data_IF_752911445373
#
_entry.id   IF_752911445373
#
_cell.length_a   1.000
_cell.length_b   1.000
_cell.length_c   1.000
_cell.angle_alpha   90.00
_cell.angle_beta   90.00
_cell.angle_gamma   90.00
#
_symmetry.space_group_name_H-M   'P 1'
#
loop_
_entity.id
_entity.type
_entity.pdbx_description
1 polymer ?
#
# COMPACT_ATOMS: atom_id res chain seq x y z
N UNK A 1 -8.93 16.96 -12.36
CA UNK A 1 -7.29 16.45 -13.18
C UNK A 1 -7.58 16.19 -14.26
N UNK A 2 -8.06 15.38 -14.71
CA UNK A 2 -8.26 15.09 -16.28
C UNK A 2 -7.97 16.17 -17.34
N UNK A 3 -9.10 17.55 -17.00
CA UNK A 3 -9.53 18.69 -17.82
C UNK A 3 -8.15 19.27 -18.16
N UNK A 4 -7.89 19.59 -16.63
CA UNK A 4 -6.63 20.63 -16.02
C UNK A 4 -5.47 19.97 -17.03
N UNK A 5 -4.64 19.25 -16.85
CA UNK A 5 -3.54 18.18 -17.30
C UNK A 5 -3.79 18.76 -19.05
N UNK A 6 -4.76 18.61 -19.57
CA UNK A 6 -5.46 18.58 -20.98
C UNK A 6 -4.68 20.06 -21.03
N UNK A 7 -5.80 20.77 -20.45
CA UNK A 7 -5.75 22.77 -20.48
C UNK A 7 -4.09 22.89 -20.49
N UNK A 8 -3.57 22.36 -19.45
CA UNK A 8 -2.06 23.19 -18.95
C UNK A 8 -0.77 22.17 -20.88
N UNK A 9 -1.07 21.37 -20.93
CA UNK A 9 -0.85 20.66 -21.77
C UNK A 9 -0.51 21.61 -22.92
N UNK A 10 -1.56 22.24 -23.42
CA UNK A 10 -2.35 22.71 -24.58
C UNK A 10 -1.14 23.82 -24.84
N UNK A 11 -1.44 24.84 -22.99
CA UNK A 11 -1.22 26.30 -23.66
C UNK A 11 0.80 26.01 -23.37
N UNK A 12 1.47 24.89 -22.99
CA UNK A 12 2.88 24.89 -22.53
C UNK A 12 3.27 24.65 -23.84
N UNK A 13 2.63 23.58 -24.92
CA UNK A 13 2.75 23.34 -26.60
C UNK A 13 2.49 24.27 -27.63
N UNK A 14 1.77 25.46 -27.05
CA UNK A 14 0.87 25.94 -27.59
C UNK A 14 0.19 25.32 -28.70
N UNK A 15 -0.38 24.62 -28.73
CA UNK A 15 -1.42 23.33 -30.05
C UNK A 15 -2.84 23.38 -29.23
N UNK A 16 -3.78 23.99 -29.81
CA UNK A 16 -5.26 24.28 -29.36
C UNK A 16 -5.62 22.28 -29.66
N UNK A 17 -5.48 21.35 -29.25
CA UNK A 17 -6.17 20.43 -29.36
C UNK A 17 -5.53 19.66 -27.65
N UNK A 18 -6.89 18.62 -27.42
CA UNK A 18 -6.66 17.97 -26.08
C UNK A 18 -5.12 17.57 -25.69
N UNK A 19 -4.37 17.60 -24.45
CA UNK A 19 -3.23 17.69 -24.58
C UNK A 19 -2.14 17.87 -25.32
N UNK A 20 -2.63 18.84 -25.76
CA UNK A 20 -1.56 19.39 -26.46
C UNK A 20 -1.12 18.59 -28.26
N UNK A 21 -1.98 17.62 -28.03
CA UNK A 21 -1.83 17.10 -28.97
C UNK A 21 -0.66 15.77 -28.98
N UNK A 22 -0.62 15.66 -27.77
CA UNK A 22 0.21 14.11 -27.09
C UNK A 22 -0.36 13.42 -27.27
N UNK A 23 0.78 12.10 -27.52
CA UNK A 23 -0.20 10.29 -27.63
C UNK A 23 -0.47 10.29 -26.07
N UNK A 24 -1.54 9.55 -25.97
CA UNK A 24 -2.03 9.53 -24.48
C UNK A 24 -1.95 8.25 -24.29
N UNK A 25 -1.34 7.12 -23.50
CA UNK A 25 -1.61 5.97 -23.13
C UNK A 25 -2.42 6.03 -21.62
N UNK A 26 -3.72 5.43 -21.52
CA UNK A 26 -4.18 5.46 -20.22
C UNK A 26 -4.66 4.06 -19.94
N UNK A 27 -3.91 3.49 -18.81
CA UNK A 27 -4.45 1.81 -17.92
C UNK A 27 -4.60 2.28 -16.88
N UNK A 28 -5.40 0.99 -16.66
CA UNK A 28 -6.48 1.24 -15.17
C UNK A 28 -7.48 0.73 -15.48
N UNK A 29 -7.93 0.41 -14.43
CA UNK A 29 -9.52 -0.38 -14.22
C UNK A 29 -10.78 0.20 -12.88
N UNK A 30 -11.61 1.29 -13.77
CA UNK A 30 -12.44 1.78 -13.24
C UNK A 30 -13.59 0.88 -12.29
N UNK A 31 -13.63 -0.29 -12.27
CA UNK A 31 -14.07 -1.55 -11.27
C UNK A 31 -13.67 -1.31 -9.87
N UNK A 32 -12.13 -0.74 -9.95
CA UNK A 32 -11.69 -0.58 -9.25
C UNK A 32 -12.21 0.41 -8.35
N UNK A 33 -10.98 1.02 -7.07
CA UNK A 33 -11.63 2.20 -6.12
C UNK A 33 -12.08 3.53 -6.94
N UNK A 34 -13.30 3.93 -6.52
CA UNK A 34 -13.22 5.49 -7.28
C UNK A 34 -12.64 6.41 -7.10
N UNK A 35 -12.66 7.22 -7.84
CA UNK A 35 -11.92 8.78 -7.15
C UNK A 35 -12.29 9.51 -5.84
N UNK A 36 -11.25 9.93 -5.20
CA UNK A 36 -11.43 10.13 -3.55
C UNK A 36 -12.47 11.60 -4.12
N UNK A 37 -12.44 12.29 -4.81
CA UNK A 37 -12.68 13.66 -4.98
C UNK A 37 -13.10 14.03 -6.67
N UNK A 38 -14.26 14.22 -7.20
CA UNK A 38 -14.92 14.46 -8.46
C UNK A 38 -15.08 13.08 -9.17
N UNK A 39 -15.34 13.40 -10.30
CA UNK A 39 -15.84 12.43 -11.16
C UNK A 39 -14.55 11.48 -11.95
N UNK A 40 -15.32 10.57 -12.39
CA UNK A 40 -14.10 9.17 -13.49
C UNK A 40 -13.66 10.00 -14.42
N UNK A 41 -12.73 10.40 -15.42
CA UNK A 41 -11.84 10.83 -16.24
C UNK A 41 -12.83 10.41 -17.35
N UNK A 42 -13.59 9.38 -17.88
CA UNK A 42 -14.45 8.94 -19.09
C UNK A 42 -16.01 9.86 -19.05
N UNK A 43 -16.13 10.56 -17.82
CA UNK A 43 -17.35 11.28 -17.86
C UNK A 43 -16.62 12.81 -17.89
N UNK A 44 -15.44 13.37 -18.60
CA UNK A 44 -15.25 14.55 -19.20
C UNK A 44 -15.40 14.90 -20.31
N UNK A 45 -15.81 16.27 -20.67
CA UNK A 45 -15.77 16.54 -21.84
C UNK A 45 -14.92 16.55 -23.13
N UNK A 46 -13.96 16.23 -22.40
CA UNK A 46 -12.35 15.89 -23.24
C UNK A 46 -12.42 14.62 -23.70
N UNK A 47 -12.76 13.43 -22.99
CA UNK A 47 -12.88 12.32 -23.52
C UNK A 47 -13.30 11.73 -24.40
N UNK A 48 -14.46 12.08 -25.11
CA UNK A 48 -15.05 11.99 -26.32
C UNK A 48 -13.99 12.85 -27.52
N UNK A 49 -13.54 14.04 -27.25
CA UNK A 49 -13.00 14.84 -28.32
C UNK A 49 -11.39 14.10 -28.60
N UNK A 50 -11.06 13.18 -27.37
CA UNK A 50 -9.96 12.40 -27.53
C UNK A 50 -10.00 11.04 -28.97
N UNK A 51 -10.56 10.58 -28.83
CA UNK A 51 -11.37 9.36 -30.06
C UNK A 51 -10.31 8.44 -29.72
N UNK A 52 -10.42 8.03 -27.86
CA UNK A 52 -9.06 7.21 -27.57
C UNK A 52 -9.64 5.55 -28.25
N UNK A 53 -9.03 4.71 -28.49
CA UNK A 53 -9.06 3.31 -28.63
C UNK A 53 -9.29 2.72 -27.53
N UNK A 54 -10.60 1.99 -27.27
CA UNK A 54 -10.43 1.14 -26.09
C UNK A 54 -9.85 -0.29 -26.26
N UNK A 55 -8.84 -0.92 -25.53
CA UNK A 55 -8.44 -1.84 -25.05
C UNK A 55 -9.22 -2.97 -24.37
N UNK A 56 -9.16 -4.09 -24.04
CA UNK A 56 -9.51 -4.27 -23.15
C UNK A 56 -8.68 -6.13 -23.02
N UNK A 57 -7.57 -6.01 -21.55
CA UNK A 57 -7.04 -7.00 -21.14
C UNK A 57 -7.57 -7.89 -20.79
N UNK A 58 -7.69 -9.39 -21.14
CA UNK A 58 -8.59 -10.01 -20.77
C UNK A 58 -8.28 -10.98 -19.97
N UNK A 59 -6.60 -11.33 -20.19
CA UNK A 59 -5.98 -11.98 -18.84
C UNK A 59 -5.62 -11.65 -18.03
N UNK A 60 -5.89 -12.30 -16.44
CA UNK A 60 -5.49 -11.76 -15.41
C UNK A 60 -4.11 -12.96 -15.05
N UNK A 61 -2.69 -11.99 -15.83
CA UNK A 61 -1.41 -12.11 -14.91
C UNK A 61 -0.97 -12.74 -13.94
N UNK A 62 -1.97 -11.98 -12.51
CA UNK A 62 -1.93 -12.37 -11.23
C UNK A 62 -2.84 -12.94 -10.53
N UNK A 63 -3.59 -13.96 -11.05
CA UNK A 63 -4.52 -14.95 -10.63
C UNK A 63 -4.27 -15.89 -12.36
N UNK A 64 -3.39 -16.06 -12.78
CA UNK A 64 -2.88 -16.83 -13.97
C UNK A 64 -3.31 -18.43 -13.35
N UNK A 65 -3.03 -18.98 -12.25
CA UNK A 65 -2.98 -20.53 -11.63
C UNK A 65 -4.43 -20.65 -10.90
N UNK A 66 -5.73 -19.44 -11.30
CA UNK A 66 -6.37 -19.48 -10.07
C UNK A 66 -7.99 -19.32 -10.96
N UNK A 67 -8.37 -19.97 -12.23
CA UNK A 67 -9.43 -20.03 -13.06
C UNK A 67 -11.09 -19.32 -11.99
N UNK A 68 -11.06 -20.62 -10.56
CA UNK A 68 -12.11 -19.95 -9.93
C UNK A 68 -12.00 -18.79 -9.46
N UNK A 69 -11.25 -18.37 -9.19
CA UNK A 69 -11.10 -16.73 -8.46
C UNK A 69 -10.69 -15.33 -9.12
N UNK A 70 -10.61 -16.06 -10.78
CA UNK A 70 -10.65 -14.94 -12.03
C UNK A 70 -12.44 -14.96 -12.53
N UNK A 71 -12.57 -16.26 -12.00
CA UNK A 71 -14.50 -15.91 -12.62
C UNK A 71 -15.34 -15.32 -11.28
N UNK A 72 -14.46 -15.45 -9.96
CA UNK A 72 -15.34 -14.59 -8.66
C UNK A 72 -15.05 -13.03 -9.28
N UNK A 73 -13.99 -12.75 -9.73
CA UNK A 73 -13.37 -11.42 -10.10
C UNK A 73 -13.98 -10.92 -10.92
N UNK A 74 -14.54 -11.78 -11.98
CA UNK A 74 -15.42 -11.41 -13.55
C UNK A 74 -16.60 -11.11 -12.61
N UNK A 75 -17.08 -11.36 -12.00
CA UNK A 75 -18.69 -11.06 -11.46
C UNK A 75 -18.94 -10.11 -10.31
N UNK A 76 -17.93 -9.74 -9.76
CA UNK A 76 -17.36 -8.47 -9.32
C UNK A 76 -17.11 -7.50 -10.30
N UNK A 77 -16.58 -7.21 -11.38
CA UNK A 77 -16.59 -6.29 -12.51
C UNK A 77 -17.71 -6.19 -13.07
N UNK A 78 -18.18 -6.92 -13.75
CA UNK A 78 -20.08 -6.89 -14.28
C UNK A 78 -20.94 -6.83 -13.03
N UNK A 79 -21.00 -6.76 -11.99
CA UNK A 79 -22.12 -6.55 -11.22
C UNK A 79 -22.67 -7.59 -10.02
N UNK A 80 -22.79 -8.89 -10.97
CA UNK A 80 -23.93 -10.06 -10.64
C UNK A 80 -23.11 -10.97 -9.91
N UNK A 81 -23.23 -10.79 -8.45
CA UNK A 81 -22.68 -11.89 -7.68
C UNK A 81 -23.39 -13.26 -7.57
N UNK A 82 -23.22 -14.28 -7.95
CA UNK A 82 -24.43 -15.60 -8.15
C UNK A 82 -23.98 -16.08 -6.68
N UNK A 83 -25.84 -16.53 -6.54
CA UNK A 83 -25.44 -17.37 -5.40
C UNK A 83 -24.40 -18.30 -4.51
N UNK A 84 -24.04 -19.30 -5.78
CA UNK A 84 -22.67 -19.82 -5.74
C UNK A 84 -21.33 -19.44 -5.42
N UNK A 85 -21.22 -18.00 -6.14
CA UNK A 85 -20.10 -17.18 -5.49
C UNK A 85 -20.13 -16.82 -4.01
N UNK A 86 -20.94 -16.08 -4.05
CA UNK A 86 -21.46 -15.70 -2.63
C UNK A 86 -21.10 -16.52 -1.27
N UNK A 87 -21.66 -17.96 -1.33
CA UNK A 87 -21.70 -19.23 -1.04
C UNK A 87 -19.87 -19.57 -0.71
N UNK A 88 -19.13 -19.82 -1.72
CA UNK A 88 -17.87 -19.72 -2.01
C UNK A 88 -16.88 -18.54 -1.06
N UNK A 89 -17.26 -17.75 -1.16
CA UNK A 89 -16.42 -16.56 -0.20
C UNK A 89 -16.83 -16.65 0.93
N UNK A 90 -17.65 -16.78 1.39
CA UNK A 90 -18.31 -17.42 2.77
C UNK A 90 -17.34 -18.45 3.52
N UNK A 91 -17.30 -19.16 3.11
CA UNK A 91 -15.64 -20.26 2.52
C UNK A 91 -14.42 -19.65 3.41
N UNK A 92 -14.18 -18.55 2.72
CA UNK A 92 -12.94 -18.18 3.04
C UNK A 92 -12.34 -17.73 4.37
N UNK A 93 -13.99 -17.33 5.38
CA UNK A 93 -13.66 -17.37 6.76
C UNK A 93 -12.71 -17.63 7.24
N UNK A 94 -12.94 -19.72 6.54
CA UNK A 94 -12.17 -20.40 7.18
C UNK A 94 -10.94 -20.80 7.11
N UNK A 95 -10.35 -19.97 6.19
CA UNK A 95 -8.71 -20.41 5.51
C UNK A 95 -7.93 -19.85 6.64
N UNK A 96 -7.37 -21.19 6.46
CA UNK A 96 -5.66 -21.24 7.47
C UNK A 96 -4.79 -21.11 6.59
N UNK A 97 -3.67 -20.35 6.59
CA UNK A 97 -2.41 -19.92 6.08
C UNK A 97 -1.36 -20.75 6.26
N UNK A 98 -0.50 -21.17 5.49
CA UNK A 98 0.76 -21.42 5.98
C UNK A 98 1.47 -21.10 7.21
N UNK A 99 1.99 -21.83 8.27
CA UNK A 99 2.08 -21.57 9.77
C UNK A 99 3.42 -20.75 9.82
N UNK A 100 3.85 -19.85 8.48
CA UNK A 100 5.23 -19.17 8.90
C UNK A 100 4.54 -17.83 8.12
N UNK A 101 3.41 -17.51 7.31
CA UNK A 101 2.50 -16.32 6.64
C UNK A 101 1.46 -15.40 7.73
N UNK A 102 1.81 -14.56 8.39
CA UNK A 102 0.70 -13.51 9.20
C UNK A 102 0.46 -12.97 7.66
N UNK A 103 -1.20 -13.39 7.37
CA UNK A 103 -1.54 -12.35 6.40
C UNK A 103 -1.37 -10.85 6.68
N UNK A 104 -1.62 -9.57 5.43
CA UNK A 104 -1.45 -8.60 5.82
C UNK A 104 -3.36 -8.46 5.74
N UNK A 105 -3.83 -7.62 6.93
CA UNK A 105 -5.40 -7.17 7.10
C UNK A 105 -5.87 -6.41 6.22
N UNK A 106 -6.32 -6.45 5.51
CA UNK A 106 -6.88 -5.09 4.48
C UNK A 106 -8.21 -4.35 5.00
N UNK A 107 -8.24 -3.00 5.12
CA UNK A 107 -9.06 -2.27 6.12
C UNK A 107 -9.73 -0.94 5.33
N UNK A 108 -10.93 -1.07 5.11
CA UNK A 108 -11.97 0.30 4.42
C UNK A 108 -11.25 1.43 5.06
N UNK A 109 -10.62 1.84 6.13
CA UNK A 109 -10.33 3.04 6.73
C UNK A 109 -9.09 3.26 7.84
N UNK A 110 -8.04 4.03 7.24
CA UNK A 110 -6.73 4.02 7.86
C UNK A 110 -6.64 4.27 9.37
N UNK A 111 -8.11 4.63 10.05
CA UNK A 111 -7.76 4.51 11.83
C UNK A 111 -7.29 3.17 12.20
N UNK A 112 -8.10 2.12 11.53
CA UNK A 112 -7.71 0.79 12.21
C UNK A 112 -6.16 0.28 12.05
N UNK A 113 -6.30 0.50 10.64
CA UNK A 113 -4.60 0.07 10.34
C UNK A 113 -3.68 0.70 11.28
N UNK A 114 -3.48 1.79 11.64
CA UNK A 114 -2.55 2.71 12.12
C UNK A 114 -2.55 1.99 13.35
N UNK A 115 -4.04 1.88 14.34
CA UNK A 115 -3.83 1.01 15.45
C UNK A 115 -3.60 -0.35 15.30
N UNK A 116 -3.82 -1.13 14.61
CA UNK A 116 -3.32 -2.89 14.52
C UNK A 116 -1.77 -3.01 13.99
N UNK A 117 -1.17 -2.05 13.50
CA UNK A 117 0.37 -1.55 12.86
C UNK A 117 0.99 -1.68 14.66
N UNK A 118 0.49 -1.17 14.90
CA UNK A 118 1.04 -0.20 16.31
C UNK A 118 0.91 -1.19 17.84
N UNK A 119 -0.35 -1.88 17.75
CA UNK A 119 -0.60 -2.67 18.84
C UNK A 119 0.59 -4.08 18.27
N UNK A 120 0.14 -5.21 17.21
CA UNK A 120 1.16 -5.77 16.41
C UNK A 120 2.79 -5.15 17.16
N UNK A 121 3.30 -4.13 16.73
CA UNK A 121 4.81 -3.52 16.96
C UNK A 121 4.79 -3.51 18.66
N UNK A 122 3.74 -3.35 19.39
CA UNK A 122 4.21 -3.65 21.00
C UNK A 122 4.35 -4.86 21.06
N UNK A 123 3.48 -5.74 20.85
CA UNK A 123 3.26 -7.27 20.97
C UNK A 123 4.78 -7.97 20.67
N UNK A 124 5.20 -7.31 19.68
CA UNK A 124 6.42 -8.15 19.15
C UNK A 124 7.63 -7.10 20.13
N UNK A 125 7.43 -6.16 20.17
CA UNK A 125 8.78 -5.61 21.30
C UNK A 125 8.49 -6.43 22.43
N UNK A 126 7.28 -6.41 23.55
CA UNK A 126 7.28 -6.85 24.08
C UNK A 126 7.73 -7.84 24.70
N UNK A 127 7.38 -9.35 23.38
CA UNK A 127 7.79 -10.42 23.63
C UNK A 127 9.31 -10.37 23.17
N UNK A 128 10.01 -9.76 22.52
CA UNK A 128 11.29 -9.65 22.47
C UNK A 128 12.29 -8.81 24.08
N UNK A 129 11.75 -8.20 24.85
CA UNK A 129 12.32 -7.59 25.63
C UNK A 129 11.76 -7.68 27.04
N UNK A 130 10.83 -9.25 26.95
CA UNK A 130 10.27 -10.08 28.30
C UNK A 130 9.29 -8.82 28.87
N UNK A 131 8.87 -7.65 28.55
CA UNK A 131 8.16 -6.91 28.90
C UNK A 131 6.44 -7.39 29.25
N UNK A 132 5.82 -6.90 30.04
CA UNK A 132 4.33 -7.04 30.22
C UNK A 132 3.87 -6.41 29.60
N UNK A 133 2.94 -7.25 28.63
CA UNK A 133 2.41 -6.01 27.17
C UNK A 133 1.29 -5.59 28.22
N UNK A 134 0.46 -5.58 29.16
CA UNK A 134 -0.99 -4.87 30.22
C UNK A 134 -0.01 -3.57 30.21
N UNK A 135 1.16 -3.91 30.95
CA UNK A 135 1.51 -2.26 31.73
C UNK A 135 2.82 -1.58 30.99
N UNK A 136 2.94 -2.01 29.48
CA UNK A 136 3.88 -1.37 28.59
C UNK A 136 3.18 -0.13 28.13
N UNK A 137 3.44 0.90 28.13
CA UNK A 137 3.46 2.16 27.10
C UNK A 137 4.64 2.67 26.05
N UNK A 138 3.88 2.18 24.76
CA UNK A 138 4.50 1.93 23.81
C UNK A 138 5.46 3.70 23.26
N UNK A 139 4.60 4.80 23.85
CA UNK A 139 5.29 5.70 23.73
C UNK A 139 6.71 5.54 24.79
N UNK A 140 6.72 5.32 25.55
CA UNK A 140 8.01 5.10 26.84
C UNK A 140 9.42 4.74 26.01
N UNK A 141 9.13 4.17 24.45
CA UNK A 141 10.54 3.91 24.00
C UNK A 141 11.42 4.84 23.37
N UNK A 142 12.80 4.04 24.28
CA UNK A 142 13.55 5.52 23.83
C UNK A 142 13.92 5.30 22.27
N UNK A 143 13.69 5.79 21.62
CA UNK A 143 13.88 5.49 19.94
C UNK A 143 15.27 6.47 19.70
N UNK A 144 16.33 5.56 18.86
CA UNK A 144 17.57 5.71 18.19
C UNK A 144 16.88 6.60 16.64
N UNK A 145 16.99 7.83 16.75
CA UNK A 145 16.79 8.27 15.27
C UNK A 145 18.29 7.58 13.88
N UNK A 146 17.99 6.97 12.89
CA UNK A 146 18.78 6.79 12.08
C UNK A 146 18.14 7.90 11.23
N UNK A 147 19.03 8.74 11.00
CA UNK A 147 18.90 9.67 9.56
C UNK A 147 19.96 9.79 8.60
N UNK A 148 19.45 9.70 7.52
CA UNK A 148 20.79 10.53 6.52
C UNK A 148 20.99 11.56 7.06
N UNK A 149 22.90 12.12 6.88
CA UNK A 149 22.91 13.02 7.10
C UNK A 149 22.68 13.91 6.29
N UNK A 150 21.92 15.65 6.71
CA UNK A 150 21.93 16.53 5.83
C UNK A 150 20.84 17.02 6.57
N UNK A 151 20.73 17.78 7.44
CA UNK A 151 20.34 19.51 7.67
C UNK A 151 20.44 19.91 9.13
N UNK A 152 21.25 20.90 8.97
CA UNK A 152 21.29 21.62 10.29
C UNK A 152 20.52 22.16 10.83
N UNK A 153 19.37 22.50 10.98
CA UNK A 153 18.14 22.75 11.52
C UNK A 153 17.68 21.42 12.21
N UNK A 154 17.68 20.69 11.45
CA UNK A 154 17.03 18.99 11.82
C UNK A 154 17.58 18.40 13.08
N UNK A 155 18.94 18.35 13.02
CA UNK A 155 20.01 18.53 13.76
C UNK A 155 19.82 18.99 15.07
N UNK A 156 19.50 20.09 15.24
CA UNK A 156 19.61 21.38 16.33
C UNK A 156 18.24 20.75 17.02
N UNK A 157 17.45 19.61 16.43
CA UNK A 157 16.31 19.58 17.05
C UNK A 157 16.35 18.26 17.66
N UNK A 158 17.53 17.48 16.97
CA UNK A 158 17.51 15.97 17.49
C UNK A 158 18.80 15.86 18.57
N UNK A 159 19.68 16.92 18.41
CA UNK A 159 21.05 17.19 19.32
C UNK A 159 20.16 17.32 21.02
N UNK A 160 18.51 17.70 21.61
CA UNK A 160 18.01 17.93 22.45
C UNK A 160 17.67 16.23 22.58
N UNK A 161 17.45 15.45 21.89
CA UNK A 161 17.12 14.38 22.51
C UNK A 161 18.40 13.41 22.32
N UNK A 162 19.43 12.97 23.88
CA UNK A 162 20.08 11.83 23.83
C UNK A 162 19.86 11.13 23.14
N UNK A 163 21.18 10.34 22.23
CA UNK A 163 21.64 10.09 21.45
C UNK A 163 22.29 8.88 22.17
N UNK A 164 22.61 7.54 22.42
CA UNK A 164 22.97 6.49 22.80
C UNK A 164 23.41 5.73 21.35
N UNK A 165 25.06 5.97 21.43
CA UNK A 165 25.98 5.74 20.34
C UNK A 165 26.08 3.68 20.50
N UNK A 166 25.73 3.48 21.48
CA UNK A 166 25.77 2.28 21.45
C UNK A 166 25.24 1.15 20.81
N UNK A 167 25.02 0.65 19.95
CA UNK A 167 24.52 -0.35 19.18
C UNK A 167 24.78 -1.62 19.72
N UNK A 168 24.06 -2.65 20.85
CA UNK A 168 24.09 -3.60 21.59
C UNK A 168 23.21 -4.11 19.94
N UNK A 169 23.64 -5.82 20.09
CA UNK A 169 22.66 -6.44 19.06
C UNK A 169 21.46 -6.93 19.61
N UNK A 170 21.19 -6.44 21.01
CA UNK A 170 19.81 -7.07 21.56
C UNK A 170 19.08 -6.60 21.74
N UNK A 171 18.62 -5.43 20.76
CA UNK A 171 16.74 -5.21 20.78
C UNK A 171 16.58 -3.38 20.53
N UNK A 172 17.50 -2.99 19.63
CA UNK A 172 17.31 -0.97 19.68
C UNK A 172 16.69 -0.98 18.88
N UNK A 173 15.95 0.00 19.07
CA UNK A 173 14.77 0.50 18.04
C UNK A 173 15.15 1.39 17.08
N UNK A 174 15.14 0.90 15.47
CA UNK A 174 15.40 1.78 14.87
C UNK A 174 14.26 3.06 14.19
N UNK A 175 14.27 4.30 14.54
CA UNK A 175 13.33 4.88 13.86
C UNK A 175 13.74 5.33 12.17
N UNK A 176 12.88 4.84 11.57
CA UNK A 176 13.59 5.67 9.74
C UNK A 176 12.74 6.97 9.83
N UNK A 177 13.50 7.88 9.61
CA UNK A 177 12.57 9.03 9.24
C UNK A 177 13.10 9.46 7.60
N UNK A 178 11.82 9.68 7.06
CA UNK A 178 11.72 10.43 5.76
C UNK A 178 12.62 12.30 6.20
N UNK A 179 13.34 12.34 4.83
CA UNK A 179 14.19 13.49 4.89
C UNK A 179 13.33 14.11 3.57
N UNK A 180 12.47 14.90 4.37
CA UNK A 180 11.99 16.19 3.42
C UNK A 180 11.88 17.36 3.10
N UNK A 181 12.76 17.61 1.95
CA UNK A 181 12.96 18.86 1.44
C UNK A 181 11.44 19.37 1.22
N UNK A 182 10.69 19.96 1.99
CA UNK A 182 9.64 20.57 1.59
C UNK A 182 9.30 22.39 2.49
N UNK A 183 9.03 23.16 1.57
CA UNK A 183 8.21 24.26 1.81
C UNK A 183 7.00 24.69 2.52
N UNK A 184 6.32 23.25 2.02
CA UNK A 184 5.17 22.90 2.80
C UNK A 184 4.65 22.70 3.92
N UNK A 185 4.70 23.24 4.78
CA UNK A 185 3.90 23.76 6.30
C UNK A 185 2.99 22.45 6.88
N UNK A 186 2.62 22.11 6.00
CA UNK A 186 1.09 21.70 6.38
C UNK A 186 1.56 19.49 6.10
N UNK A 187 2.59 19.34 6.20
CA UNK A 187 3.61 17.76 6.09
C UNK A 187 3.38 17.84 7.72
N UNK A 188 2.71 16.30 7.84
CA UNK A 188 2.94 16.58 9.19
C UNK A 188 4.21 15.50 9.73
N UNK A 189 4.92 15.58 10.61
CA UNK A 189 6.69 14.94 9.88
C UNK A 189 6.25 12.81 10.76
N UNK A 190 5.17 12.76 11.58
CA UNK A 190 4.67 11.70 12.07
C UNK A 190 4.63 10.59 10.97
N UNK A 191 3.66 11.20 10.06
CA UNK A 191 3.54 10.21 8.84
C UNK A 191 4.54 9.07 8.33
N UNK A 192 6.21 10.49 8.15
CA UNK A 192 7.01 9.68 7.33
C UNK A 192 7.79 9.13 8.49
N UNK A 193 7.46 8.46 9.81
CA UNK A 193 8.60 7.95 10.64
C UNK A 193 8.11 6.19 10.55
N UNK A 194 9.03 5.28 10.31
CA UNK A 194 8.73 3.99 10.32
C UNK A 194 9.55 3.60 11.45
N UNK A 195 9.24 2.84 12.55
CA UNK A 195 9.17 2.66 13.26
C UNK A 195 9.69 0.53 13.46
N UNK A 196 11.16 0.28 13.38
CA UNK A 196 11.29 -0.96 13.47
C UNK A 196 12.12 -1.74 14.46
N UNK A 197 11.47 -3.24 14.51
CA UNK A 197 12.64 -4.04 15.48
C UNK A 197 12.89 -5.24 14.49
N UNK A 198 13.75 -6.18 14.67
CA UNK A 198 14.10 -7.31 14.52
C UNK A 198 13.19 -8.21 14.46
N UNK A 199 12.27 -9.09 13.76
CA UNK A 199 10.96 -9.70 13.13
C UNK A 199 9.67 -8.93 12.94
N UNK A 200 10.02 -7.36 12.91
CA UNK A 200 8.90 -6.34 12.07
C UNK A 200 8.48 -7.06 10.93
N UNK A 201 6.94 -7.22 10.47
CA UNK A 201 5.97 -7.25 9.00
C UNK A 201 6.18 -6.22 8.67
N UNK A 202 7.56 -6.20 7.33
CA UNK A 202 7.02 -5.04 6.44
C UNK A 202 6.85 -5.46 5.48
N UNK A 203 6.43 -4.30 4.36
CA UNK A 203 6.04 -4.11 2.79
C UNK A 203 7.30 -2.71 2.35
N UNK A 204 7.36 -3.78 1.16
CA UNK A 204 8.51 -3.04 0.11
C UNK A 204 7.23 -1.64 -1.05
N UNK A 205 7.19 -0.81 -0.75
CA UNK A 205 6.47 0.65 -0.87
C UNK A 205 6.93 1.04 -2.45
N UNK A 206 7.98 0.63 -3.21
CA UNK A 206 8.57 1.04 -4.13
C UNK A 206 9.08 -0.26 -4.77
N UNK A 207 9.33 -0.34 -6.20
CA UNK A 207 9.97 -1.50 -6.88
C UNK A 207 11.32 -1.26 -7.01
N UNK A 208 12.21 -1.95 -6.06
CA UNK A 208 13.68 -1.31 -5.48
C UNK A 208 14.47 -2.55 -7.08
N UNK A 209 14.12 -3.88 -7.22
CA UNK A 209 14.73 -4.79 -8.00
C UNK A 209 13.72 -5.81 -8.82
N UNK A 210 13.48 -5.62 -9.77
CA UNK A 210 12.28 -6.15 -10.42
C UNK A 210 12.95 -7.74 -10.42
N UNK A 211 13.77 -8.44 -10.50
CA UNK A 211 14.46 -9.28 -10.85
C UNK A 211 14.79 -10.14 -9.72
N UNK A 212 14.85 -9.41 -8.48
CA UNK A 212 15.03 -10.16 -7.67
C UNK A 212 14.03 -10.37 -7.00
N UNK A 213 12.91 -9.73 -7.16
CA UNK A 213 11.25 -9.90 -6.74
C UNK A 213 10.65 -8.71 -5.73
N UNK A 214 12.16 -7.90 -5.47
CA UNK A 214 11.65 -6.87 -4.44
C UNK A 214 10.67 -5.18 -4.79
N UNK A 215 9.52 -6.00 -5.08
CA UNK A 215 8.37 -4.94 -5.80
C UNK A 215 7.78 -4.57 -4.59
N UNK A 216 6.86 -3.25 -4.94
CA UNK A 216 6.09 -2.42 -4.35
C UNK A 216 4.37 -3.64 -4.04
N UNK A 217 4.77 -3.96 -2.77
CA UNK A 217 3.95 -4.72 -1.82
C UNK A 217 4.40 -6.19 -1.77
N UNK A 218 5.55 -6.41 -1.84
CA UNK A 218 6.51 -7.22 -1.67
C UNK A 218 6.48 -7.09 0.01
N UNK A 219 6.19 -8.62 0.48
CA UNK A 219 6.35 -8.68 2.18
C UNK A 219 7.29 -8.95 2.34
N UNK A 220 8.44 -8.62 3.68
CA UNK A 220 9.65 -9.09 4.43
C UNK A 220 9.32 -8.79 5.81
N UNK A 221 10.44 -9.87 6.40
CA UNK A 221 10.65 -9.93 7.44
C UNK A 221 11.94 -9.12 8.03
N UNK A 222 11.79 -8.52 8.60
CA UNK A 222 13.53 -7.64 9.15
C UNK A 222 14.11 -8.49 9.95
N UNK A 223 15.21 -8.62 9.51
CA UNK A 223 16.23 -9.90 10.20
C UNK A 223 17.64 -8.72 11.12
N UNK A 224 17.72 -7.93 10.67
CA UNK A 224 18.61 -7.03 11.29
C UNK A 224 18.73 -5.33 10.51
N UNK A 225 18.93 -4.57 11.39
CA UNK A 225 19.04 -2.98 11.67
C UNK A 225 20.55 -2.43 11.73
N UNK A 226 20.42 -1.65 10.77
CA UNK A 226 21.59 -0.97 10.77
C UNK A 226 21.72 0.71 10.31
N UNK A 227 21.98 1.50 10.64
CA UNK A 227 22.03 2.90 10.40
C UNK A 227 21.65 3.58 8.98
N UNK A 228 22.24 3.10 8.26
CA UNK A 228 22.13 3.32 6.84
C UNK A 228 20.96 1.89 5.83
N UNK A 229 21.08 1.20 6.43
CA UNK A 229 19.91 -0.01 5.71
C UNK A 229 19.35 -1.01 6.48
N UNK A 230 18.72 -1.67 6.52
CA UNK A 230 18.46 -2.96 6.77
C UNK A 230 18.41 -4.49 5.71
N UNK A 231 18.60 -5.25 6.49
CA UNK A 231 18.55 -6.29 5.71
C UNK A 231 17.06 -7.26 6.14
N UNK A 232 16.43 -7.74 5.01
CA UNK A 232 15.27 -8.00 5.21
C UNK A 232 15.13 -9.40 4.59
N UNK A 233 14.39 -10.60 4.91
CA UNK A 233 13.97 -11.65 4.51
C UNK A 233 12.85 -11.64 3.59
N UNK A 234 12.31 -12.22 2.21
CA UNK A 234 11.51 -12.49 1.93
C UNK A 234 10.40 -13.88 2.51
N UNK A 235 9.46 -13.66 1.93
CA UNK A 235 8.53 -15.58 1.97
C UNK A 235 9.31 -16.32 1.28
N UNK A 236 10.02 -16.61 0.77
CA UNK A 236 10.83 -17.49 0.05
C UNK A 236 12.14 -17.55 1.15
N UNK A 237 12.56 -16.93 2.32
CA UNK A 237 14.01 -16.87 3.00
C UNK A 237 14.83 -16.19 2.50
N UNK A 238 14.48 -15.58 1.20
CA UNK A 238 16.22 -14.87 0.44
C UNK A 238 16.14 -13.98 1.69
N UNK A 239 17.44 -13.09 1.76
CA UNK A 239 17.79 -12.66 2.26
C UNK A 239 18.26 -11.25 1.20
N UNK A 240 17.35 -9.46 1.16
CA UNK A 240 17.51 -8.80 0.74
C UNK A 240 18.21 -7.50 1.53
N UNK A 241 18.69 -6.74 1.10
CA UNK A 241 19.10 -5.17 1.71
C UNK A 241 18.37 -4.21 1.47
N UNK A 242 18.11 -3.99 2.01
CA UNK A 242 17.10 -2.85 1.78
C UNK A 242 17.71 -1.11 1.62
N UNK A 243 18.28 -0.52 1.26
CA UNK A 243 18.91 1.02 1.47
C UNK A 243 17.90 2.46 1.55
N UNK A 244 17.97 3.52 1.88
CA UNK A 244 17.56 4.32 1.49
C UNK A 244 17.52 4.72 -0.07
N UNK A 245 15.74 4.91 -0.19
CA UNK A 245 15.70 5.32 -2.03
C UNK A 245 15.20 6.66 -1.88
N UNK A 246 16.39 7.04 -3.01
CA UNK A 246 16.05 8.69 -2.86
C UNK A 246 14.56 8.80 -4.15
N UNK A 247 13.60 9.89 -3.55
CA UNK A 247 12.86 10.13 -4.86
C UNK A 247 13.02 11.60 -5.45
N UNK A 248 13.78 11.87 -6.32
CA UNK A 248 14.57 13.07 -6.89
C UNK A 248 12.87 13.64 -8.10
N UNK A 249 12.09 14.04 -7.36
CA UNK A 249 11.25 14.94 -8.31
C UNK A 249 11.77 16.47 -8.28
N UNK A 250 12.34 16.41 -9.44
CA UNK A 250 13.01 17.29 -10.42
C UNK A 250 11.94 18.29 -10.61
N UNK A 251 10.67 18.50 -10.33
CA UNK A 251 9.70 19.51 -10.75
C UNK A 251 9.72 20.59 -9.18
N UNK A 252 9.67 20.02 -8.28
CA UNK A 252 9.23 20.48 -6.99
C UNK A 252 10.34 21.43 -6.22
N UNK A 253 11.76 20.70 -6.78
CA UNK A 253 13.00 21.32 -5.80
C UNK A 253 13.12 20.10 -4.25
N UNK A 254 12.43 19.48 -4.41
CA UNK A 254 12.14 18.29 -3.01
C UNK A 254 12.73 17.21 -3.31
N UNK A 255 13.75 16.80 -2.63
CA UNK A 255 14.50 16.11 -2.44
C UNK A 255 13.98 14.83 -1.32
N UNK A 256 13.39 14.07 -1.65
CA UNK A 256 12.98 13.02 -0.61
C UNK A 256 13.83 11.46 -0.32
N UNK A 257 14.45 11.96 0.75
CA UNK A 257 15.02 10.26 1.37
C UNK A 257 14.45 9.63 2.25
N UNK A 258 13.94 8.02 1.83
CA UNK A 258 13.78 7.29 2.71
C UNK A 258 13.49 5.86 2.68
N UNK A 259 13.70 5.84 3.70
CA UNK A 259 13.33 3.90 3.51
C UNK A 259 12.30 3.11 2.59
N UNK A 260 11.93 2.59 1.46
CA UNK A 260 10.92 2.43 1.31
C UNK A 260 10.17 1.01 1.58
N UNK A 261 9.81 1.18 2.81
CA UNK A 261 9.25 0.04 3.32
C UNK A 261 8.39 0.76 4.94
N UNK A 262 7.68 -0.06 4.52
CA UNK A 262 6.19 0.40 5.76
C UNK A 262 5.78 -0.95 6.66
N UNK A 263 5.45 -0.84 8.02
CA UNK A 263 4.93 -1.93 8.67
C UNK A 263 3.49 -2.71 7.78
N UNK A 264 3.47 -3.90 7.67
CA UNK A 264 2.82 -4.49 6.99
C UNK A 264 1.96 -5.75 7.62
N UNK A 265 1.80 -5.51 9.07
CA UNK A 265 0.42 -6.27 9.65
C UNK A 265 -1.20 -6.03 9.48
N UNK A 266 -1.17 -4.57 9.17
CA UNK A 266 -2.20 -4.06 8.19
C UNK A 266 -1.92 -2.88 7.40
N UNK A 267 -3.05 -3.04 6.53
CA UNK A 267 -3.12 -1.96 5.03
C UNK A 267 -4.15 -1.36 4.79
N UNK A 268 -4.67 -0.17 4.28
CA UNK A 268 -5.71 0.23 3.69
C UNK A 268 -6.06 -0.33 2.37
N UNK A 269 -7.31 -0.45 1.87
CA UNK A 269 -7.30 -1.11 0.26
C UNK A 269 -6.87 -0.06 -0.20
N UNK A 270 -7.60 1.11 -0.21
CA UNK A 270 -6.08 2.41 -0.99
C UNK A 270 -4.71 2.05 -1.06
N UNK A 271 -3.95 2.21 -0.25
CA UNK A 271 -2.58 2.02 -0.34
C UNK A 271 -2.80 1.03 -0.69
N UNK A 272 -3.49 -0.30 -0.70
CA UNK A 272 -2.79 -1.80 -1.84
C UNK A 272 -3.18 -1.28 -2.60
N UNK A 273 -3.79 -1.07 -3.23
CA UNK A 273 -3.52 -0.76 -4.88
C UNK A 273 -2.66 -0.65 -5.68
N UNK A 274 -2.35 -1.43 -6.85
CA UNK A 274 -1.44 -1.69 -7.82
C UNK A 274 -0.29 -2.70 -6.60
N UNK A 275 -0.33 -3.43 -5.41
CA UNK A 275 0.56 -4.14 -4.93
C UNK A 275 0.18 -5.92 -5.61
N UNK A 276 1.05 -6.52 -4.82
CA UNK A 276 -0.01 -8.16 -5.26
C UNK A 276 0.84 -8.59 -4.08
N UNK A 277 -0.37 -9.15 -3.24
CA UNK A 277 0.10 -9.82 -1.84
C UNK A 277 0.17 -10.94 -1.52
N UNK A 278 0.85 -11.38 -0.92
CA UNK A 278 1.03 -13.29 -1.00
C UNK A 278 -0.24 -14.01 0.28
N UNK A 279 -0.85 -12.71 1.36
CA UNK A 279 -2.19 -13.58 1.35
C UNK A 279 -2.54 -12.25 2.28
N UNK A 280 -3.56 -12.39 2.34
CA UNK A 280 -4.80 -10.67 3.07
C UNK A 280 -5.98 -11.73 4.05
N UNK A 281 -6.25 -10.77 4.58
CA UNK A 281 -7.47 -10.91 5.43
C UNK A 281 -8.34 -9.86 5.10
N UNK A 282 -9.08 -9.84 4.71
CA UNK A 282 -10.27 -8.72 4.69
C UNK A 282 -11.55 -8.79 5.17
N UNK A 283 -11.86 -7.53 6.04
CA UNK A 283 -13.46 -7.71 6.46
C UNK A 283 -14.43 -7.13 5.69
N UNK A 284 -15.22 -8.28 5.00
CA UNK A 284 -16.36 -8.03 4.02
C UNK A 284 -17.87 -7.49 4.95
N UNK A 285 -17.27 -6.66 6.17
CA UNK A 285 -18.49 -6.08 6.89
C UNK A 285 -18.85 -4.76 6.08
N UNK A 286 -20.01 -4.32 7.30
CA UNK A 286 -20.47 -2.82 6.44
C UNK A 286 -19.83 -1.77 6.83
N UNK A 287 -18.40 -1.94 7.04
CA UNK A 287 -17.37 -1.10 7.09
C UNK A 287 -16.83 -0.93 5.42
N UNK A 288 -17.20 -2.00 4.58
CA UNK A 288 -16.97 -1.40 2.89
C UNK A 288 -17.98 -0.12 2.63
N UNK A 289 -17.50 0.75 2.31
CA UNK A 289 -18.50 1.92 1.94
C UNK A 289 -18.62 2.32 0.67
N UNK A 290 -17.08 1.91 -0.30
CA UNK A 290 -17.15 2.45 -1.31
C UNK A 290 -17.25 1.85 -2.65
N UNK A 291 -17.48 1.80 -4.00
CA UNK A 291 -17.70 1.34 -4.50
C UNK A 291 -16.71 0.39 -5.32
N UNK A 292 -16.13 -0.78 -5.92
CA UNK A 292 -15.00 -1.48 -6.19
C UNK A 292 -13.95 -1.40 -5.17
N UNK A 293 -14.37 -1.24 -3.55
CA UNK A 293 -13.52 -1.72 -2.73
C UNK A 293 -13.17 -2.88 -2.43
N UNK A 294 -14.07 -3.77 -2.31
CA UNK A 294 -13.81 -4.99 -1.78
C UNK A 294 -13.59 -5.48 -3.24
N UNK A 295 -13.71 -5.57 -4.15
CA UNK A 295 -12.81 -6.14 -5.29
C UNK A 295 -11.46 -5.96 -5.55
N UNK A 296 -11.05 -4.73 -5.45
CA UNK A 296 -10.26 -4.45 -5.18
C UNK A 296 -8.78 -4.67 -3.74
N UNK A 297 -9.78 -5.34 -2.66
CA UNK A 297 -8.76 -5.80 -1.66
C UNK A 297 -9.00 -7.41 -2.67
N UNK A 298 -9.79 -7.82 -2.99
CA UNK A 298 -9.60 -9.46 -3.09
C UNK A 298 -8.80 -9.40 -4.12
N UNK A 299 -9.04 -8.55 -5.41
CA UNK A 299 -7.90 -8.58 -6.63
C UNK A 299 -6.14 -7.91 -6.30
N UNK A 300 -5.89 -7.93 -4.66
CA UNK A 300 -4.75 -8.07 -4.37
C UNK A 300 -3.92 -9.35 -4.62
N UNK A 301 -5.22 -10.30 -3.90
CA UNK A 301 -4.20 -11.83 -3.80
C UNK A 301 -3.77 -12.63 -5.23
N UNK A 302 -3.33 -13.61 -5.46
CA UNK A 302 -2.42 -14.46 -6.33
C UNK A 302 -3.42 -15.49 -6.64
N UNK A 303 -4.45 -15.96 -5.15
CA UNK A 303 -5.49 -17.22 -5.69
C UNK A 303 -6.32 -16.91 -4.32
N UNK A 304 -7.26 -17.68 -4.63
CA UNK A 304 -8.16 -18.04 -3.33
C UNK A 304 -7.86 -18.71 -2.19
N UNK A 305 -6.69 -19.18 -2.35
CA UNK A 305 -6.22 -19.96 -0.89
C UNK A 305 -5.13 -19.18 -0.18
N UNK A 306 -5.33 -17.78 -0.52
CA UNK A 306 -4.66 -16.75 -0.08
C UNK A 306 -5.61 -15.35 0.43
N UNK A 307 -6.61 -16.23 0.65
CA UNK A 307 -7.72 -14.92 1.25
C UNK A 307 -8.39 -15.42 2.22
N UNK A 308 -8.29 -14.92 3.29
CA UNK A 308 -9.35 -15.11 4.94
C UNK A 308 -10.20 -13.49 4.38
N UNK A 309 -11.44 -14.14 4.16
CA UNK A 309 -12.49 -13.15 4.21
C UNK A 309 -13.55 -13.04 5.60
N UNK A 310 -13.56 -12.30 6.38
CA UNK A 310 -13.92 -12.12 7.48
C UNK A 310 -15.83 -11.47 7.51
N UNK A 311 -15.87 -11.95 8.04
CA UNK A 311 -17.58 -10.74 8.53
C UNK A 311 -17.98 -10.54 6.94
N UNK A 312 -18.19 -10.99 6.50
CA UNK A 312 -18.46 -10.86 4.78
C UNK A 312 -20.05 -10.67 4.91
N UNK A 313 -20.90 -9.28 4.55
CA UNK A 313 -22.18 -8.60 4.46
C UNK A 313 -22.51 -8.24 2.88
N UNK A 314 -23.75 -8.76 2.27
CA UNK A 314 -24.12 -8.95 1.37
C UNK A 314 -23.99 -7.39 0.55
N UNK A 315 -24.28 -5.95 1.72
CA UNK A 315 -24.05 -5.16 1.52
C UNK A 315 -22.81 -4.13 1.19
N UNK A 316 -21.27 -5.28 1.28
CA UNK A 316 -19.98 -5.24 1.24
C UNK A 316 -19.96 -5.10 -0.18
N UNK A 317 -20.84 -5.51 -1.26
CA UNK A 317 -20.93 -5.90 -2.96
C UNK A 317 -21.34 -4.37 -3.40
N UNK A 318 -20.58 -3.37 -3.15
CA UNK A 318 -21.32 -1.92 -3.57
C UNK A 318 -20.87 -1.79 -5.11
N UNK A 319 -21.67 -1.60 -5.92
CA UNK A 319 -20.94 -1.38 -7.84
C UNK A 319 -21.16 0.05 -7.70
N UNK A 320 -21.01 0.63 -9.04
CA UNK A 320 -21.03 0.95 -9.39
C UNK A 320 -21.57 1.37 -10.93
N UNK A 321 -22.57 1.28 -11.36
CA UNK A 321 -23.30 1.37 -12.27
C UNK A 321 -22.73 2.04 -13.54
N UNK A 322 -22.34 3.90 -13.69
CA UNK A 322 -21.94 4.19 -14.48
C UNK A 322 -20.60 3.70 -15.55
N UNK A 323 -20.23 2.86 -13.98
CA UNK A 323 -18.74 1.88 -14.60
C UNK A 323 -19.10 0.99 -15.31
N UNK A 324 -20.53 0.06 -14.99
CA UNK A 324 -20.96 -1.21 -15.60
C UNK A 324 -21.37 -0.66 -17.29
N UNK A 325 -21.78 0.23 -17.12
CA UNK A 325 -22.65 0.59 -18.45
C UNK A 325 -21.16 1.37 -19.53
N UNK A 326 -20.12 1.99 -18.91
CA UNK A 326 -19.01 2.40 -19.35
C UNK A 326 -18.33 1.08 -20.17
N UNK A 327 -18.29 0.24 -19.54
CA UNK A 327 -17.70 -1.23 -20.21
C UNK A 327 -18.79 -2.10 -20.92
N UNK A 328 -19.90 -1.82 -20.80
CA UNK A 328 -20.77 -2.78 -21.47
C UNK A 328 -20.56 -1.96 -22.94
#
# INVERSE_FOLDING_TARGET
LFEKISEILSKIRKINKPFGGIRLILIGDFCQLSPISGDYCFKSKIWEKIGMKKIELKESVRQSGDLEFQKILEEFRIGRITSSTYKRLLTLEKTIFDNNIIPTKLYSLNNNVDEINKNNFKILYCKRNCLDLLNFDINSIKIINCYPAIDEELNKLISNINIIDNLDENGLEYIYKYNIHSTDKTINPDEYIVKLIKGSQVMITRNIDIDSGLVNGTRCIVEKLAKSYIIVSDIKKKFHRISYYNDDNINDCTYTKFLPIRLAYACSIHKSQGSTLDAIEIDGSKNIFAAGQLYTGLSRAKSLNNIKLVNLNKDAFIINNEVINFYS
#
